data_IF_802982786184
#
_entry.id   IF_802982786184
#
_cell.length_a   1.000
_cell.length_b   1.000
_cell.length_c   1.000
_cell.angle_alpha   90.00
_cell.angle_beta   90.00
_cell.angle_gamma   90.00
#
_symmetry.space_group_name_H-M   'P 1'
#
loop_
_entity.id
_entity.type
_entity.pdbx_description
1 polymer ?
#
# COMPACT_ATOMS: atom_id res chain seq x y z
N UNK A 1 -38.79 1.81 8.34
CA UNK A 1 -37.45 1.91 8.86
C UNK A 1 -36.82 1.18 7.50
N UNK A 2 -35.86 2.40 7.10
CA UNK A 2 -35.21 1.55 6.24
C UNK A 2 -33.89 1.12 6.16
N UNK A 3 -33.97 0.16 6.01
CA UNK A 3 -32.90 -0.93 6.19
C UNK A 3 -31.48 -0.30 5.30
N UNK A 4 -30.63 -0.10 6.04
CA UNK A 4 -29.29 0.54 5.45
C UNK A 4 -28.51 -1.21 5.02
N UNK A 5 -28.78 -1.13 3.98
CA UNK A 5 -27.72 -1.94 2.95
C UNK A 5 -26.65 -1.81 3.10
N UNK A 6 -26.36 -2.28 4.12
CA UNK A 6 -24.57 -2.70 4.23
C UNK A 6 -23.92 -3.07 2.77
N UNK A 7 -23.36 -2.44 2.49
CA UNK A 7 -22.30 -3.12 1.71
C UNK A 7 -21.76 -4.36 1.71
N UNK A 8 -21.30 -4.50 0.27
CA UNK A 8 -20.69 -6.19 0.79
C UNK A 8 -19.34 -5.94 2.06
N UNK A 9 -19.28 -5.97 2.79
CA UNK A 9 -17.70 -6.19 3.68
C UNK A 9 -16.26 -5.70 2.73
N UNK A 10 -15.66 -4.96 2.69
CA UNK A 10 -14.24 -4.91 2.06
C UNK A 10 -13.59 -6.22 2.34
N UNK A 11 -13.67 -6.96 0.85
CA UNK A 11 -12.48 -8.14 1.43
C UNK A 11 -10.67 -7.59 1.79
N UNK A 12 -10.26 -7.64 2.82
CA UNK A 12 -9.03 -7.30 3.62
C UNK A 12 -8.08 -7.73 2.14
N UNK A 13 -6.97 -6.14 2.07
CA UNK A 13 -6.08 -6.29 1.09
C UNK A 13 -5.12 -6.64 1.78
N UNK A 14 -3.85 -7.55 0.61
CA UNK A 14 -2.75 -7.50 0.93
C UNK A 14 -1.51 -6.65 0.83
N UNK A 15 -1.06 -6.89 1.58
CA UNK A 15 0.40 -5.97 1.92
C UNK A 15 1.74 -6.82 1.57
N UNK A 16 2.84 -6.22 1.53
CA UNK A 16 3.91 -6.88 1.61
C UNK A 16 4.57 -6.79 3.38
N UNK A 17 4.66 -5.61 3.63
CA UNK A 17 5.18 -6.02 5.15
C UNK A 17 4.44 -4.58 5.70
N UNK A 18 4.78 -4.41 6.92
CA UNK A 18 4.22 -3.19 7.51
C UNK A 18 5.20 -2.27 7.35
N UNK A 19 5.15 -1.06 7.63
CA UNK A 19 5.74 0.67 7.32
C UNK A 19 6.45 0.29 8.62
N UNK A 20 7.92 0.47 8.83
CA UNK A 20 8.69 1.15 9.74
C UNK A 20 8.64 2.10 10.78
N UNK A 21 8.77 3.36 9.27
CA UNK A 21 8.50 4.35 9.61
C UNK A 21 6.89 4.90 9.41
N UNK A 22 6.24 5.55 10.34
CA UNK A 22 4.86 5.61 10.44
C UNK A 22 4.27 7.17 10.20
N UNK A 23 5.47 8.09 10.76
CA UNK A 23 5.16 9.33 10.39
C UNK A 23 6.37 10.25 9.87
N UNK A 24 5.93 11.22 9.08
CA UNK A 24 7.02 11.99 8.59
C UNK A 24 6.06 13.71 8.58
N UNK A 25 7.51 14.11 9.37
CA UNK A 25 7.08 15.23 9.48
C UNK A 25 8.06 16.77 9.06
N UNK A 26 7.50 17.60 8.27
CA UNK A 26 8.66 18.62 7.91
C UNK A 26 9.43 19.38 8.74
N UNK A 27 11.12 19.62 8.68
CA UNK A 27 11.80 20.39 9.75
C UNK A 27 11.59 21.69 10.06
N UNK A 28 11.34 22.25 8.90
CA UNK A 28 11.29 24.00 8.07
C UNK A 28 10.39 24.72 8.55
N UNK A 29 9.07 24.11 9.00
CA UNK A 29 8.13 24.90 9.51
C UNK A 29 7.59 24.11 10.31
N UNK A 30 6.64 25.16 11.32
CA UNK A 30 6.03 24.61 12.58
C UNK A 30 4.96 23.98 11.63
N UNK A 31 4.07 22.78 12.39
CA UNK A 31 3.10 21.97 12.20
C UNK A 31 2.23 22.72 12.44
N UNK A 32 1.14 23.20 11.63
CA UNK A 32 -0.41 23.57 12.26
C UNK A 32 -1.47 22.49 12.28
N UNK A 33 -2.35 22.58 13.33
CA UNK A 33 -3.56 21.52 13.13
C UNK A 33 -3.84 21.77 12.16
N UNK A 34 -4.27 20.80 11.24
CA UNK A 34 -4.97 20.48 10.25
C UNK A 34 -3.97 20.16 8.41
N UNK A 35 -2.67 20.37 8.94
CA UNK A 35 -1.64 20.26 7.93
C UNK A 35 -1.63 18.57 7.85
N UNK A 36 -1.78 17.62 7.93
CA UNK A 36 -2.05 16.09 8.43
C UNK A 36 -2.95 15.54 7.10
N UNK A 37 -1.83 14.59 6.39
CA UNK A 37 -2.27 13.64 4.93
C UNK A 37 -1.90 12.16 5.56
N UNK A 38 -3.24 11.51 5.69
CA UNK A 38 -3.46 10.22 6.02
C UNK A 38 -2.97 9.16 4.92
N UNK A 39 -1.92 8.49 5.01
CA UNK A 39 -1.60 7.67 3.77
C UNK A 39 -1.96 6.07 4.41
N UNK A 40 -2.65 5.44 3.73
CA UNK A 40 -3.49 4.15 4.07
C UNK A 40 -1.94 3.09 3.53
N UNK A 41 -1.78 1.76 4.50
CA UNK A 41 -0.91 1.09 4.26
C UNK A 41 -1.07 0.28 2.82
N UNK A 42 -2.34 0.25 2.05
CA UNK A 42 -2.42 -0.10 0.68
C UNK A 42 -2.18 1.00 -0.03
N UNK A 43 -2.05 2.25 0.22
CA UNK A 43 -1.92 3.11 -0.41
C UNK A 43 -0.44 3.51 -0.82
N UNK A 44 0.13 3.25 0.31
CA UNK A 44 1.39 2.64 0.29
C UNK A 44 2.31 1.63 -0.47
N UNK A 45 1.08 0.66 -0.31
CA UNK A 45 1.70 -0.38 -0.73
C UNK A 45 1.33 -0.40 -2.73
N UNK A 46 0.55 0.13 -2.63
CA UNK A 46 0.37 0.13 -4.22
C UNK A 46 1.69 1.54 -5.09
N UNK A 47 1.62 2.38 -4.25
CA UNK A 47 2.86 3.15 -5.12
C UNK A 47 4.16 2.26 -5.09
N UNK A 48 4.53 1.47 -3.70
CA UNK A 48 5.73 0.01 -3.89
C UNK A 48 5.56 -0.69 -4.89
N UNK A 49 4.82 -0.91 -5.38
CA UNK A 49 4.62 -1.80 -6.60
C UNK A 49 4.45 -1.24 -7.57
N UNK A 50 3.57 -0.02 -8.10
CA UNK A 50 3.88 0.45 -9.22
C UNK A 50 5.23 1.33 -9.14
N UNK A 51 5.19 2.34 -8.74
CA UNK A 51 6.33 3.34 -8.42
C UNK A 51 7.40 3.46 -8.67
N UNK A 52 7.79 2.36 -7.67
CA UNK A 52 9.44 1.66 -6.88
C UNK A 52 9.55 0.83 -7.21
N UNK A 53 8.52 -0.18 -7.67
CA UNK A 53 9.21 -1.55 -7.79
C UNK A 53 8.89 -1.53 -9.57
N UNK A 54 7.98 -0.80 -9.86
CA UNK A 54 7.90 -0.82 -11.96
C UNK A 54 7.09 -1.98 -12.19
N UNK A 55 6.19 -2.36 -11.23
CA UNK A 55 4.90 -3.60 -11.61
C UNK A 55 3.80 -2.80 -12.70
N UNK A 56 3.44 -3.54 -13.89
CA UNK A 56 2.25 -2.90 -14.40
C UNK A 56 1.11 -2.78 -13.05
N UNK A 57 0.00 -2.43 -13.46
CA UNK A 57 -1.32 -2.14 -12.66
C UNK A 57 -1.70 -2.65 -12.65
N UNK A 58 -1.73 -4.00 -13.53
CA UNK A 58 -2.76 -5.58 -13.35
C UNK A 58 -1.59 -6.40 -12.46
N UNK A 59 -0.51 -6.79 -12.31
CA UNK A 59 0.33 -7.43 -11.51
C UNK A 59 0.04 -6.73 -10.50
N UNK A 60 0.10 -5.15 -10.04
CA UNK A 60 -0.06 -4.43 -8.83
C UNK A 60 -1.31 -4.95 -8.05
N UNK A 61 -2.03 -5.15 -8.80
CA UNK A 61 -3.61 -5.39 -8.93
C UNK A 61 -3.62 -6.99 -8.10
N UNK A 62 -3.17 -7.98 -8.86
CA UNK A 62 -2.92 -9.44 -9.12
C UNK A 62 -2.21 -9.40 -7.02
N UNK A 63 -1.22 -9.04 -7.00
CA UNK A 63 -1.01 -8.73 -5.61
C UNK A 63 -1.24 -8.58 -4.74
N UNK A 64 -2.17 -7.23 -4.94
CA UNK A 64 -3.05 -6.75 -3.61
C UNK A 64 -4.22 -8.07 -3.29
N UNK A 65 -4.67 -8.47 -4.94
CA UNK A 65 -5.77 -9.25 -4.06
C UNK A 65 -7.27 -8.68 -4.73
N UNK A 66 -7.04 -7.15 -5.47
CA UNK A 66 -8.42 -6.55 -5.47
C UNK A 66 -8.14 -6.79 -7.21
N UNK A 67 -9.58 -5.58 -7.79
CA UNK A 67 -9.80 -5.82 -8.75
C UNK A 67 -9.18 -4.50 -9.29
N UNK A 68 -8.25 -4.72 -10.99
CA UNK A 68 -7.79 -3.58 -11.40
C UNK A 68 -8.64 -2.22 -11.17
N UNK A 69 -9.77 -1.75 -11.00
CA UNK A 69 -10.47 -0.56 -11.08
C UNK A 69 -10.07 -0.22 -9.70
N UNK A 70 -10.48 -1.35 -8.40
CA UNK A 70 -10.22 -0.83 -7.32
C UNK A 70 -8.49 -0.50 -7.13
N UNK A 71 -7.54 -1.08 -7.10
CA UNK A 71 -6.10 -0.69 -7.51
C UNK A 71 -6.00 0.59 -8.12
N UNK A 72 -6.16 0.52 -9.53
CA UNK A 72 -6.20 2.11 -9.81
C UNK A 72 -6.94 3.31 -8.67
N UNK A 73 -8.12 3.21 -8.27
CA UNK A 73 -8.34 4.07 -7.75
C UNK A 73 -7.35 4.54 -6.15
N UNK A 74 -6.62 3.19 -5.55
CA UNK A 74 -6.08 3.33 -4.26
C UNK A 74 -4.76 3.81 -4.68
N UNK A 75 -4.01 3.86 -5.84
CA UNK A 75 -3.19 4.16 -6.57
C UNK A 75 -3.29 5.86 -6.53
N UNK A 76 -4.15 6.12 -7.57
CA UNK A 76 -4.39 7.57 -8.02
C UNK A 76 -4.74 8.37 -6.26
N UNK A 77 -5.46 7.67 -5.31
CA UNK A 77 -5.66 8.31 -4.33
C UNK A 77 -4.38 8.74 -3.35
N UNK A 78 -3.04 7.69 -3.50
CA UNK A 78 -1.89 7.71 -3.22
C UNK A 78 -1.04 8.74 -3.49
N UNK A 79 -0.85 8.63 -4.87
CA UNK A 79 -0.02 9.78 -5.31
C UNK A 79 -0.77 11.28 -5.61
N UNK A 80 -2.24 11.45 -5.06
CA UNK A 80 -2.72 12.61 -5.05
C UNK A 80 -2.40 12.86 -3.39
N UNK A 81 -2.65 12.13 -2.59
CA UNK A 81 -1.97 12.31 -0.77
C UNK A 81 -0.44 12.46 -1.35
N UNK A 82 0.38 11.75 -1.69
CA UNK A 82 1.58 11.95 -1.69
C UNK A 82 2.03 13.47 -2.48
N UNK A 83 1.44 13.57 -3.55
CA UNK A 83 1.90 14.91 -3.94
C UNK A 83 1.75 16.31 -3.08
N UNK A 84 0.66 16.48 -2.84
CA UNK A 84 -0.26 17.04 -1.10
C UNK A 84 0.70 17.32 -0.39
N UNK A 85 1.38 16.32 -0.44
CA UNK A 85 1.96 16.34 1.08
C UNK A 85 3.18 16.84 1.07
N UNK A 86 4.09 16.45 -0.21
CA UNK A 86 5.44 17.14 -0.67
C UNK A 86 5.44 18.82 -1.47
N UNK A 87 4.36 19.03 -1.61
CA UNK A 87 4.30 20.47 -2.19
C UNK A 87 3.84 21.46 -1.25
N UNK A 88 2.78 20.97 -0.43
CA UNK A 88 2.47 22.00 0.84
C UNK A 88 3.23 21.89 1.79
N UNK A 89 4.30 21.00 2.20
CA UNK A 89 5.16 20.39 3.09
C UNK A 89 4.19 19.97 3.99
N UNK A 90 2.95 19.05 4.45
CA UNK A 90 2.31 18.68 5.09
C UNK A 90 3.11 17.47 5.98
N UNK A 91 2.10 17.17 7.30
CA UNK A 91 2.71 15.92 7.68
C UNK A 91 2.06 14.78 7.36
N UNK A 92 2.70 13.93 6.73
CA UNK A 92 2.28 12.91 6.83
C UNK A 92 2.57 11.38 7.42
N UNK A 93 1.17 10.64 7.85
CA UNK A 93 1.03 9.56 8.87
C UNK A 93 0.77 8.20 8.13
N UNK A 94 0.93 7.37 8.67
CA UNK A 94 0.95 6.02 7.61
C UNK A 94 0.11 5.36 8.22
N UNK A 95 -0.84 4.60 8.61
CA UNK A 95 -2.04 3.96 9.37
C UNK A 95 -2.82 2.87 7.92
N UNK A 96 -3.21 2.17 8.96
CA UNK A 96 -3.91 0.74 8.13
C UNK A 96 -4.59 0.07 9.52
N UNK A 97 -6.13 -0.41 8.80
CA UNK A 97 -7.00 -1.09 10.00
C UNK A 97 -6.92 -2.33 9.50
N UNK A 98 -7.63 -2.62 8.38
CA UNK A 98 -7.71 -3.49 7.24
C UNK A 98 -6.99 -4.34 6.24
N UNK A 99 -5.98 -5.09 6.54
CA UNK A 99 -4.85 -5.27 5.65
C UNK A 99 -4.98 -7.28 5.62
N UNK A 100 -4.14 -7.69 5.33
CA UNK A 100 -3.48 -8.90 5.42
C UNK A 100 -1.96 -8.45 4.93
N UNK A 101 -1.18 -9.38 5.61
CA UNK A 101 0.53 -9.55 5.46
C UNK A 101 0.62 -10.51 3.80
N UNK A 102 1.17 -10.49 2.70
CA UNK A 102 1.00 -11.38 1.45
C UNK A 102 1.90 -12.28 2.46
N UNK A 103 1.49 -13.35 2.65
CA UNK A 103 2.52 -15.12 2.81
C UNK A 103 2.97 -15.28 1.69
N UNK A 104 4.30 -15.80 1.56
CA UNK A 104 5.25 -16.35 0.32
C UNK A 104 5.16 -17.98 1.14
N UNK A 105 4.74 -18.92 0.43
CA UNK A 105 4.50 -19.87 0.72
C UNK A 105 6.11 -21.38 0.86
N UNK A 106 6.44 -20.04 -0.34
CA UNK A 106 7.82 -20.74 -1.38
C UNK A 106 9.06 -20.34 -0.30
N UNK A 107 9.02 -20.24 1.81
CA UNK A 107 10.04 -20.07 2.53
C UNK A 107 11.55 -20.36 2.34
N UNK A 108 11.03 -21.62 1.84
CA UNK A 108 12.40 -22.61 1.12
C UNK A 108 13.63 -22.36 -0.09
N UNK A 109 12.84 -21.59 -0.94
CA UNK A 109 13.38 -20.74 -1.94
C UNK A 109 13.77 -19.10 -1.41
N UNK A 110 12.92 -18.46 -1.41
CA UNK A 110 13.26 -16.89 -1.03
C UNK A 110 14.15 -16.48 0.29
N UNK A 111 14.76 -17.67 1.12
CA UNK A 111 15.28 -17.13 2.22
C UNK A 111 14.48 -16.92 3.42
N UNK A 112 14.94 -17.21 4.52
CA UNK A 112 14.07 -17.66 5.48
C UNK A 112 12.85 -16.15 5.71
N UNK A 113 13.04 -15.64 5.30
CA UNK A 113 11.97 -14.32 5.85
C UNK A 113 10.29 -14.88 5.09
N UNK A 114 9.30 -15.35 5.83
CA UNK A 114 8.09 -15.38 5.69
C UNK A 114 7.27 -14.20 4.53
N UNK A 115 7.57 -13.51 4.12
CA UNK A 115 7.40 -12.62 3.19
C UNK A 115 8.62 -11.68 2.57
N UNK A 116 8.16 -11.63 0.77
CA UNK A 116 9.07 -11.04 0.02
C UNK A 116 9.32 -9.54 0.07
N UNK A 117 10.48 -9.34 0.36
CA UNK A 117 10.79 -7.91 1.46
C UNK A 117 10.95 -6.94 0.16
N UNK A 118 11.21 -7.79 -1.20
CA UNK A 118 11.67 -6.74 -2.35
C UNK A 118 11.82 -7.70 -3.29
N UNK A 119 11.48 -7.20 -4.44
CA UNK A 119 11.71 -7.28 -5.85
C UNK A 119 11.19 -8.97 -5.90
N UNK A 120 10.72 -9.69 -5.91
CA UNK A 120 10.29 -11.13 -6.14
C UNK A 120 11.82 -11.27 -6.51
N UNK A 121 12.25 -12.46 -6.63
CA UNK A 121 13.56 -12.98 -6.92
C UNK A 121 13.15 -13.85 -8.21
N UNK A 122 13.77 -13.89 -9.67
CA UNK A 122 13.76 -14.58 -11.14
C UNK A 122 13.10 -15.62 -10.66
N UNK A 123 13.24 -16.45 -9.57
CA UNK A 123 12.90 -18.13 -8.97
C UNK A 123 11.21 -17.86 -8.46
N UNK A 124 10.40 -16.92 -8.38
CA UNK A 124 9.16 -16.63 -7.59
C UNK A 124 8.37 -16.90 -8.49
N UNK A 125 7.91 -17.90 -8.87
CA UNK A 125 6.59 -18.70 -9.52
C UNK A 125 5.46 -17.81 -9.58
N UNK A 126 5.08 -17.01 -8.10
CA UNK A 126 4.36 -16.17 -7.60
C UNK A 126 4.01 -15.06 -8.15
N UNK A 127 5.39 -14.27 -8.92
CA UNK A 127 5.36 -13.07 -9.08
C UNK A 127 6.09 -13.13 -10.77
N UNK A 128 6.57 -14.31 -10.94
CA UNK A 128 7.57 -14.60 -11.89
C UNK A 128 6.39 -15.79 -12.38
N UNK A 129 5.27 -16.26 -13.00
CA UNK A 129 4.57 -17.54 -13.59
C UNK A 129 5.14 -17.81 -14.48
#
# INVERSE_FOLDING_TARGET
MRCRRRGRPRLPRFISEIPKVREFIPRDKPVEEGEVVTLTFEELEAIRLVDYLGFSQEEGAELMGVSRKVFWNILKSARRKVSDFLINGKVLRIEGEDYRLRECGMYKLCGKKRYCTFKPKDHCRRFNP
#
